data_IF_105680803477
#
_entry.id   IF_105680803477
#
_cell.length_a   1.000
_cell.length_b   1.000
_cell.length_c   1.000
_cell.angle_alpha   90.00
_cell.angle_beta   90.00
_cell.angle_gamma   90.00
#
_symmetry.space_group_name_H-M   'P 1'
#
loop_
_entity.id
_entity.type
_entity.pdbx_description
1 polymer ?
#
# COMPACT_ATOMS: atom_id res chain seq x y z
N UNK A 1 11.02 -5.27 13.34
CA UNK A 1 9.67 -4.18 13.52
C UNK A 1 10.30 -3.67 12.14
N UNK A 2 9.07 -3.31 11.45
CA UNK A 2 9.60 -2.60 10.31
C UNK A 2 8.82 -1.19 10.27
N UNK A 3 9.59 -0.07 9.86
CA UNK A 3 9.11 1.26 10.18
C UNK A 3 8.61 1.82 8.93
N UNK A 4 7.03 2.31 8.83
CA UNK A 4 7.13 3.12 7.43
C UNK A 4 6.12 4.00 7.72
N UNK A 5 6.66 5.35 7.64
CA UNK A 5 5.82 6.57 8.02
C UNK A 5 6.14 6.67 8.63
N UNK A 6 5.89 6.46 10.23
CA UNK A 6 5.76 6.46 11.36
C UNK A 6 4.88 4.83 11.99
N UNK A 7 4.41 4.31 10.76
CA UNK A 7 3.91 3.10 11.28
C UNK A 7 4.21 1.96 11.65
N UNK A 8 4.68 1.26 13.06
CA UNK A 8 5.42 -0.23 13.04
C UNK A 8 4.80 -1.48 12.82
N UNK A 9 5.30 -1.93 11.49
CA UNK A 9 4.68 -3.12 11.34
C UNK A 9 5.68 -4.43 12.31
N UNK A 10 4.55 -5.30 12.83
CA UNK A 10 5.23 -6.43 13.73
C UNK A 10 5.85 -7.59 12.43
N UNK A 11 6.82 -7.38 13.08
CA UNK A 11 7.88 -8.64 12.24
C UNK A 11 7.31 -10.17 12.29
N UNK A 12 6.10 -10.31 11.11
CA UNK A 12 5.91 -12.05 11.17
C UNK A 12 4.55 -12.81 11.39
N UNK A 13 3.48 -11.95 11.10
CA UNK A 13 2.09 -12.51 11.60
C UNK A 13 1.21 -12.46 10.40
N UNK A 14 0.94 -13.12 8.94
CA UNK A 14 -0.10 -13.43 8.21
C UNK A 14 0.46 -12.26 7.35
N UNK A 15 1.27 -11.67 7.12
CA UNK A 15 1.71 -11.41 5.78
C UNK A 15 1.19 -11.78 4.49
N UNK A 16 0.63 -11.70 3.67
CA UNK A 16 0.48 -12.50 2.00
C UNK A 16 1.41 -12.45 1.21
N UNK A 17 2.16 -13.57 0.70
CA UNK A 17 3.26 -13.53 -0.37
C UNK A 17 3.30 -13.05 -1.70
N UNK A 18 4.32 -12.21 -2.03
CA UNK A 18 4.64 -11.16 -3.54
C UNK A 18 3.48 -12.36 -4.46
N UNK A 19 3.95 -13.82 -4.56
CA UNK A 19 2.48 -14.74 -5.26
C UNK A 19 1.18 -14.53 -5.17
N UNK A 20 1.21 -14.86 -4.03
CA UNK A 20 -0.45 -14.42 -3.79
C UNK A 20 -1.01 -13.45 -3.88
N UNK A 21 -0.33 -11.89 -3.62
CA UNK A 21 -0.44 -10.95 -4.01
C UNK A 21 -0.70 -10.80 -6.02
N UNK A 22 0.36 -11.20 -6.55
CA UNK A 22 0.23 -11.58 -7.87
C UNK A 22 -1.13 -12.38 -8.30
N UNK A 23 -1.22 -13.34 -7.79
CA UNK A 23 -2.62 -14.09 -8.17
C UNK A 23 -4.10 -13.06 -7.95
N UNK A 24 -4.29 -12.44 -7.21
CA UNK A 24 -4.87 -11.09 -6.68
C UNK A 24 -4.92 -10.12 -7.45
N UNK A 25 -3.70 -9.81 -8.04
CA UNK A 25 -3.94 -8.81 -9.41
C UNK A 25 -4.01 -9.43 -10.89
N UNK A 26 -3.97 -10.70 -10.80
CA UNK A 26 -4.14 -11.32 -12.39
C UNK A 26 -6.23 -11.51 -12.23
N UNK A 27 -6.50 -11.99 -11.11
CA UNK A 27 -8.14 -12.23 -10.49
C UNK A 27 -8.84 -10.95 -10.65
N UNK A 28 -8.32 -9.70 -10.49
CA UNK A 28 -8.70 -8.43 -10.59
C UNK A 28 -9.36 -8.17 -8.98
N UNK A 29 -9.19 -9.38 -7.93
CA UNK A 29 -9.46 -9.02 -6.60
C UNK A 29 -8.79 -8.42 -5.60
N UNK A 30 -7.66 -7.16 -5.41
CA UNK A 30 -6.75 -6.59 -4.79
C UNK A 30 -6.75 -5.73 -4.66
N UNK A 31 -7.22 -5.65 -3.05
CA UNK A 31 -7.07 -4.58 -2.31
C UNK A 31 -6.44 -3.47 -2.27
N UNK A 32 -6.60 -2.37 -2.80
CA UNK A 32 -5.57 -1.27 -3.01
C UNK A 32 -6.11 -0.23 -2.35
N UNK A 33 -5.24 0.57 -1.59
CA UNK A 33 -5.29 1.78 -0.98
C UNK A 33 -4.37 3.32 -1.15
N UNK A 34 -4.65 4.13 -0.80
CA UNK A 34 -3.86 5.41 -1.02
C UNK A 34 -2.68 5.36 0.10
N UNK A 35 -1.75 5.97 0.82
CA UNK A 35 -1.40 5.57 1.63
C UNK A 35 -1.97 6.90 2.67
N UNK A 36 -2.76 7.43 2.13
CA UNK A 36 -3.31 8.70 3.09
C UNK A 36 -4.80 7.90 4.03
N UNK A 37 -5.45 6.67 2.68
CA UNK A 37 -6.49 5.83 3.35
C UNK A 37 -6.03 4.73 4.53
N UNK A 38 -4.87 4.48 3.86
CA UNK A 38 -4.10 3.01 4.90
C UNK A 38 -4.26 3.83 6.25
N UNK A 39 -3.58 4.69 6.53
CA UNK A 39 -3.20 5.69 7.99
C UNK A 39 -4.39 5.62 8.19
N UNK A 40 -5.87 6.27 8.18
CA UNK A 40 -6.86 6.16 8.19
C UNK A 40 -7.66 5.13 8.40
N UNK A 41 -7.38 3.75 7.58
CA UNK A 41 -8.03 2.91 8.31
C UNK A 41 -7.45 2.38 9.58
N UNK A 42 -5.75 2.46 9.66
CA UNK A 42 -4.88 1.62 11.13
C UNK A 42 -5.72 2.81 12.59
N UNK A 43 -5.89 4.11 12.17
CA UNK A 43 -6.75 4.65 13.18
C UNK A 43 -7.51 4.24 13.33
N UNK A 44 -8.48 4.12 12.62
CA UNK A 44 -10.28 3.47 12.73
C UNK A 44 -10.21 2.06 13.18
N UNK A 45 -9.51 1.05 12.76
CA UNK A 45 -9.64 -0.33 12.65
C UNK A 45 -8.56 -1.44 13.47
N UNK A 46 -7.22 0.02 13.18
CA UNK A 46 -6.22 -1.18 14.25
C UNK A 46 -5.63 -1.54 13.09
N UNK A 47 -4.03 -1.70 12.83
CA UNK A 47 -3.19 -2.19 12.46
C UNK A 47 -2.91 -3.54 11.81
N UNK A 48 -3.63 -4.83 12.58
CA UNK A 48 -3.75 -6.11 12.57
C UNK A 48 -4.90 -6.45 11.58
N UNK A 49 -5.97 -5.07 11.50
CA UNK A 49 -7.13 -5.03 10.33
C UNK A 49 -6.42 -5.06 9.19
N UNK A 50 -6.17 -3.64 9.21
CA UNK A 50 -5.27 -3.03 8.43
C UNK A 50 -4.72 -3.76 7.31
N UNK A 51 -3.75 -4.48 7.96
CA UNK A 51 -2.86 -5.54 7.08
C UNK A 51 -3.54 -6.76 6.57
N UNK A 52 -4.49 -7.47 6.85
CA UNK A 52 -5.62 -8.43 6.33
C UNK A 52 -6.22 -8.02 5.54
N UNK A 53 -6.73 -6.79 5.73
CA UNK A 53 -7.94 -6.60 4.74
C UNK A 53 -6.92 -5.61 3.45
N UNK A 54 -6.02 -5.10 3.90
CA UNK A 54 -5.60 -4.35 2.25
C UNK A 54 -3.95 -5.18 1.61
N UNK A 55 -3.87 -5.42 0.30
CA UNK A 55 -3.01 -6.16 -0.26
C UNK A 55 -1.77 -4.92 -1.08
N UNK A 56 -2.16 -3.53 -1.22
CA UNK A 56 -1.32 -2.95 -2.11
C UNK A 56 -1.31 -1.64 -1.00
N UNK A 57 -0.52 -0.61 -1.08
CA UNK A 57 -0.49 0.76 -0.65
C UNK A 57 0.14 1.53 -1.71
N UNK A 58 -1.06 2.40 -2.87
CA UNK A 58 -0.27 3.30 -3.07
C UNK A 58 0.26 4.31 -2.56
N UNK A 59 1.56 4.84 -3.45
CA UNK A 59 1.47 6.80 -2.96
C UNK A 59 2.08 7.67 -4.17
N UNK A 60 1.04 8.75 -4.27
CA UNK A 60 1.82 9.70 -4.90
C UNK A 60 2.85 10.31 -4.74
N UNK A 61 3.94 10.65 -5.63
CA UNK A 61 4.56 11.68 -5.14
C UNK A 61 4.99 13.25 -5.47
N UNK A 62 4.56 14.23 -5.24
CA UNK A 62 4.28 15.39 -6.52
C UNK A 62 5.75 16.17 -6.39
N UNK A 63 6.68 15.31 -6.81
CA UNK A 63 8.08 16.14 -6.97
C UNK A 63 8.71 14.87 -7.42
N UNK A 64 9.94 15.21 -8.37
CA UNK A 64 11.06 14.54 -8.98
C UNK A 64 11.44 13.66 -8.70
N UNK A 65 11.00 12.09 -8.46
CA UNK A 65 12.04 11.06 -7.38
C UNK A 65 13.47 11.34 -7.98
N UNK A 66 14.44 10.98 -7.43
CA UNK A 66 16.03 10.84 -7.38
C UNK A 66 15.65 9.53 -9.08
N UNK A 67 15.12 8.50 -9.15
CA UNK A 67 15.25 7.80 -10.20
C UNK A 67 14.11 7.07 -10.74
N UNK A 68 13.06 8.02 -10.89
CA UNK A 68 11.31 7.72 -12.17
C UNK A 68 11.13 9.54 -12.10
N UNK A 69 11.21 9.46 -13.49
CA UNK A 69 10.89 10.26 -14.19
C UNK A 69 9.16 9.96 -14.61
N UNK A 70 8.48 10.58 -14.60
CA UNK A 70 6.89 10.35 -15.43
C UNK A 70 6.30 11.50 -15.91
N UNK A 71 6.23 11.03 -17.21
CA UNK A 71 5.53 12.41 -18.33
C UNK A 71 3.82 12.23 -17.63
N UNK A 72 3.17 12.85 -16.89
CA UNK A 72 1.78 12.69 -17.12
C UNK A 72 1.09 13.76 -17.74
N UNK A 73 0.26 13.30 -18.95
CA UNK A 73 0.24 14.18 -20.10
C UNK A 73 -1.43 14.51 -19.42
N UNK A 74 -1.63 15.03 -18.48
CA UNK A 74 -3.23 15.92 -18.82
C UNK A 74 -3.56 16.59 -19.43
N UNK A 75 -3.81 16.07 -20.59
CA UNK A 75 -4.51 16.56 -21.61
C UNK A 75 -5.79 16.95 -21.49
N UNK A 76 -6.40 18.21 -22.16
CA UNK A 76 -8.06 18.80 -21.89
C UNK A 76 -9.26 18.31 -21.37
#
# INVERSE_FOLDING_TARGET
MVSIGGIKIPAKKNIRTTEEINEKIRAGDVQVLTASEMKKLVESSGLEVAIKEVDLVTTGTFGAMCSSGALINIGH
#
